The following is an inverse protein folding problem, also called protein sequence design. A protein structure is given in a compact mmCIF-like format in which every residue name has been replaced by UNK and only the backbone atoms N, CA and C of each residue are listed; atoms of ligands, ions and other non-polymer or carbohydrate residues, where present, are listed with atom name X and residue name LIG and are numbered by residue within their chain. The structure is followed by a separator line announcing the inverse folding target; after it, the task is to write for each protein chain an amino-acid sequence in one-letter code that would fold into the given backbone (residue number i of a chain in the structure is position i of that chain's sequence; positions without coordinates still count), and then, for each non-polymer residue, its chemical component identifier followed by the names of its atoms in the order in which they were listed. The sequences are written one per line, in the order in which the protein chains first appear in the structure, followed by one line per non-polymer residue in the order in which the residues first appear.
data_IF_136734691503
#
_entry.id   IF_136734691503
#
_cell.length_a   1.000
_cell.length_b   1.000
_cell.length_c   1.000
_cell.angle_alpha   90.00
_cell.angle_beta   90.00
_cell.angle_gamma   90.00
#
_symmetry.space_group_name_H-M   'P 1'
#
loop_
_entity.id
_entity.type
_entity.pdbx_description
1 polymer ?
#
# COMPACT_ATOMS: atom_id res chain seq x y z
N UNK A 1 -2.64 -20.37 -15.99
CA UNK A 1 -1.64 -20.39 -14.83
C UNK A 1 -1.67 -19.85 -13.52
N UNK A 2 -3.06 -19.11 -13.43
CA UNK A 2 -3.61 -18.67 -11.60
C UNK A 2 -2.66 -18.05 -11.00
N UNK A 3 -1.11 -17.73 -11.54
CA UNK A 3 -0.14 -17.08 -11.17
C UNK A 3 0.50 -15.88 -11.63
N UNK A 4 0.45 -14.75 -11.12
CA UNK A 4 1.07 -13.39 -11.64
C UNK A 4 2.48 -13.93 -11.94
N UNK A 5 3.23 -13.27 -13.30
CA UNK A 5 4.59 -13.25 -13.10
C UNK A 5 5.61 -11.85 -13.08
N UNK A 6 6.06 -12.34 -13.07
CA UNK A 6 7.46 -10.74 -12.57
C UNK A 6 6.93 -9.96 -13.70
N UNK A 7 7.01 -10.05 -14.99
CA UNK A 7 6.62 -9.11 -16.35
C UNK A 7 5.15 -8.53 -15.89
N UNK A 8 4.30 -9.63 -15.86
CA UNK A 8 2.68 -9.05 -15.12
C UNK A 8 2.95 -8.22 -13.77
N UNK A 9 3.23 -8.48 -13.01
CA UNK A 9 3.56 -7.60 -11.97
C UNK A 9 4.07 -6.38 -11.84
N UNK A 10 5.14 -6.30 -12.89
CA UNK A 10 5.55 -4.86 -13.14
C UNK A 10 4.83 -3.88 -13.65
N UNK A 11 3.96 -4.33 -14.48
CA UNK A 11 3.12 -4.07 -15.58
C UNK A 11 1.69 -3.53 -14.98
N UNK A 12 1.44 -4.66 -13.58
CA UNK A 12 0.15 -3.67 -12.91
C UNK A 12 0.71 -2.87 -12.12
N UNK A 13 2.19 -3.21 -11.59
CA UNK A 13 2.40 -2.00 -10.73
C UNK A 13 2.80 -0.23 -11.33
N UNK A 14 2.68 -0.25 -12.70
CA UNK A 14 3.02 0.48 -12.88
C UNK A 14 1.98 1.44 -13.38
N UNK A 15 0.78 0.69 -13.81
CA UNK A 15 -0.42 1.27 -14.13
C UNK A 15 -0.48 1.72 -13.04
N UNK A 16 -0.53 0.96 -11.68
CA UNK A 16 -1.07 1.68 -10.35
C UNK A 16 -0.52 3.14 -9.47
N UNK A 17 0.51 3.05 -10.49
CA UNK A 17 1.51 4.21 -10.05
C UNK A 17 0.92 5.71 -10.92
N UNK A 18 0.33 5.05 -11.99
CA UNK A 18 -0.14 6.54 -12.75
C UNK A 18 -1.78 6.43 -12.21
N UNK A 19 -2.23 5.78 -12.11
CA UNK A 19 -3.65 6.01 -11.26
C UNK A 19 -3.15 7.01 -9.78
N UNK A 20 -3.68 8.30 -9.72
CA UNK A 20 -3.85 8.69 -8.10
C UNK A 20 -4.50 7.67 -6.88
N UNK A 21 -3.92 7.00 -6.03
CA UNK A 21 -4.61 5.98 -5.10
C UNK A 21 -5.76 7.07 -4.32
N UNK A 22 -6.63 6.26 -4.61
CA UNK A 22 -8.12 6.88 -3.62
C UNK A 22 -7.68 7.06 -2.34
N UNK A 23 -8.32 8.16 -1.72
CA UNK A 23 -8.14 8.64 0.01
C UNK A 23 -8.34 7.66 0.50
N UNK A 24 -9.25 6.37 0.48
CA UNK A 24 -9.70 5.30 0.68
C UNK A 24 -8.24 4.25 0.46
N UNK A 25 -7.87 4.33 -0.13
CA UNK A 25 -6.76 3.22 -0.59
C UNK A 25 -5.84 3.51 0.38
N UNK A 26 -5.42 5.07 0.48
CA UNK A 26 -4.36 5.64 0.92
C UNK A 26 -4.65 5.43 2.68
N UNK A 27 -6.03 5.81 3.61
CA UNK A 27 -6.56 5.80 4.39
C UNK A 27 -6.06 4.26 5.04
N UNK A 28 -6.43 3.22 4.32
CA UNK A 28 -6.46 1.58 4.58
C UNK A 28 -4.72 1.12 4.97
N UNK A 29 -3.61 1.49 3.49
CA UNK A 29 -2.48 1.23 3.70
C UNK A 29 -2.34 2.31 4.68
N UNK A 30 -2.65 3.09 5.65
CA UNK A 30 -2.10 3.76 6.74
C UNK A 30 -2.55 3.23 7.96
N UNK A 31 -3.79 2.80 7.69
CA UNK A 31 -4.10 1.98 9.21
C UNK A 31 -3.46 0.34 8.91
N UNK A 32 -2.51 -0.15 8.34
CA UNK A 32 -1.69 -1.27 8.48
C UNK A 32 -0.50 -0.72 9.11
N UNK A 33 -0.19 0.65 9.24
CA UNK A 33 0.87 1.01 9.60
C UNK A 33 0.28 1.64 11.29
N UNK A 34 -0.58 2.57 11.12
CA UNK A 34 -1.07 3.04 12.46
C UNK A 34 -1.96 2.21 13.49
N UNK A 35 -1.06 1.11 14.28
CA UNK A 35 -1.22 -0.22 15.17
C UNK A 35 -2.18 0.06 16.20
N UNK A 36 -1.79 1.98 16.83
CA UNK A 36 -2.55 2.39 18.26
C UNK A 36 -4.38 2.93 17.77
N UNK A 37 -4.38 3.64 16.04
CA UNK A 37 -5.37 4.18 15.93
C UNK A 37 -5.49 5.53 16.09
N UNK A 38 -4.41 5.71 16.35
CA UNK A 38 -3.89 7.34 16.52
C UNK A 38 -4.17 8.40 15.77
N UNK A 39 -4.19 8.03 14.19
CA UNK A 39 -3.95 8.80 13.09
C UNK A 39 -2.81 8.95 12.79
N UNK A 40 -1.71 8.90 13.54
CA UNK A 40 -0.21 8.43 13.27
C UNK A 40 0.61 7.75 12.95
N UNK A 41 1.91 7.68 12.10
CA UNK A 41 3.03 6.34 12.12
C UNK A 41 4.17 6.62 13.25
N UNK A 42 4.40 6.15 13.88
CA UNK A 42 5.29 6.42 14.85
C UNK A 42 6.53 5.79 14.49
N UNK A 43 7.54 6.19 14.91
CA UNK A 43 9.11 5.42 14.41
C UNK A 43 8.75 4.18 15.29
N UNK A 44 8.20 3.82 16.28
CA UNK A 44 8.41 2.21 16.65
C UNK A 44 7.42 1.56 15.41
N UNK A 45 6.29 1.99 14.97
CA UNK A 45 5.66 1.31 14.37
C UNK A 45 5.69 1.23 12.91
N UNK A 46 6.48 2.38 11.75
CA UNK A 46 7.62 2.54 11.10
C UNK A 46 8.29 0.37 10.85
N UNK A 47 8.82 0.50 11.99
CA UNK A 47 10.16 -0.62 12.55
C UNK A 47 9.62 -1.91 12.15
N UNK A 48 7.88 -2.23 12.26
CA UNK A 48 7.71 -3.22 12.36
C UNK A 48 7.26 -3.33 11.14
#
# INVERSE_FOLDING_TARGET
NGTIDFPEFLTMMARKMKDTDSEEEIREAFRVFDKDGNGLISAAELRH
#
